data_IF_769075292761
#
_entry.id   IF_769075292761
#
_cell.length_a   1.000
_cell.length_b   1.000
_cell.length_c   1.000
_cell.angle_alpha   90.00
_cell.angle_beta   90.00
_cell.angle_gamma   90.00
#
_symmetry.space_group_name_H-M   'P 1'
#
loop_
_entity.id
_entity.type
_entity.pdbx_description
1 polymer ?
#
# COMPACT_ATOMS: atom_id res chain seq x y z
N UNK A 1 -5.46 22.03 5.83
CA UNK A 1 -4.86 22.65 4.50
C UNK A 1 -4.45 21.38 3.75
N UNK A 2 -4.42 20.60 2.66
CA UNK A 2 -3.38 19.73 1.92
C UNK A 2 -2.74 20.87 1.23
N UNK A 3 -1.06 20.28 1.20
CA UNK A 3 -0.14 20.89 0.71
C UNK A 3 0.03 20.42 -0.75
N UNK A 4 0.26 20.95 -1.87
CA UNK A 4 0.54 20.26 -2.53
C UNK A 4 2.28 19.41 -2.66
N UNK A 5 1.90 18.00 -3.58
CA UNK A 5 3.84 17.85 -3.53
C UNK A 5 4.28 18.81 -4.24
N UNK A 6 4.51 19.64 -4.85
CA UNK A 6 5.44 20.77 -5.08
C UNK A 6 5.62 21.52 -4.14
N UNK A 7 4.31 21.93 -3.28
CA UNK A 7 4.51 23.59 -1.93
C UNK A 7 5.35 22.35 -0.94
N UNK A 8 5.46 20.91 -0.90
CA UNK A 8 5.92 20.59 0.74
C UNK A 8 7.20 20.83 0.21
N UNK A 9 8.44 21.40 1.46
CA UNK A 9 9.50 21.53 1.15
C UNK A 9 9.60 20.51 1.71
N UNK A 10 9.89 19.65 1.25
CA UNK A 10 10.27 17.56 1.01
C UNK A 10 10.34 16.85 0.32
N UNK A 11 11.13 15.83 -0.32
CA UNK A 11 11.49 15.02 -1.48
C UNK A 11 10.33 14.06 -1.07
N UNK A 12 9.06 14.18 -1.43
CA UNK A 12 8.23 13.28 -1.60
C UNK A 12 8.16 12.41 -3.39
N UNK A 13 8.29 11.35 -3.08
CA UNK A 13 7.29 10.72 -4.44
C UNK A 13 6.23 9.74 -3.92
N UNK A 14 5.60 10.01 -4.41
CA UNK A 14 3.99 9.02 -4.85
C UNK A 14 3.50 8.07 -5.91
N UNK A 15 3.15 6.71 -5.60
CA UNK A 15 3.00 5.49 -6.61
C UNK A 15 1.51 5.41 -6.67
N UNK A 16 0.63 5.85 -7.39
CA UNK A 16 -0.23 5.65 -7.62
C UNK A 16 -0.92 4.27 -7.89
N UNK A 17 -2.39 3.90 -7.25
CA UNK A 17 -2.66 2.45 -7.97
C UNK A 17 -2.51 2.16 -9.30
N UNK A 18 -2.29 3.31 -10.19
CA UNK A 18 -2.21 3.04 -11.54
C UNK A 18 -0.93 2.72 -11.56
N UNK A 19 0.00 3.43 -11.32
CA UNK A 19 1.20 3.09 -11.46
C UNK A 19 1.98 1.78 -10.98
N UNK A 20 1.13 1.27 -9.64
CA UNK A 20 1.59 0.09 -9.07
C UNK A 20 1.18 -0.54 -10.22
N UNK A 21 0.15 -0.73 -10.94
CA UNK A 21 -0.38 -1.84 -12.04
C UNK A 21 0.30 -1.78 -13.12
N UNK A 22 0.39 -0.23 -13.73
CA UNK A 22 0.68 -0.30 -14.87
C UNK A 22 2.62 -0.87 -14.80
N UNK A 23 3.30 -0.78 -14.33
CA UNK A 23 4.22 -1.20 -14.17
C UNK A 23 4.56 -2.80 -13.27
N UNK A 24 3.51 -3.20 -12.99
CA UNK A 24 3.39 -4.35 -12.39
C UNK A 24 4.08 -5.04 -10.95
N UNK A 25 4.02 -3.13 -10.45
CA UNK A 25 4.98 -3.57 -9.34
C UNK A 25 3.75 -4.64 -7.75
N UNK A 26 4.71 -5.39 -7.17
CA UNK A 26 4.06 -6.05 -6.21
C UNK A 26 4.29 -6.04 -4.72
N UNK A 27 5.49 -5.69 -4.56
CA UNK A 27 6.39 -5.52 -3.17
C UNK A 27 7.24 -4.24 -3.14
N UNK A 28 7.39 -4.14 -2.02
CA UNK A 28 8.10 -2.87 -1.57
C UNK A 28 9.88 -2.87 -2.07
N UNK A 29 10.12 -4.03 -2.72
CA UNK A 29 11.17 -4.05 -3.70
C UNK A 29 11.07 -3.61 -5.05
N UNK A 30 10.03 -3.42 -5.47
CA UNK A 30 9.58 -2.81 -6.63
C UNK A 30 9.72 -1.85 -6.83
N UNK A 31 9.06 -1.08 -5.74
CA UNK A 31 9.30 0.81 -5.60
C UNK A 31 10.33 1.27 -5.86
N UNK A 32 11.28 0.36 -5.46
CA UNK A 32 12.99 0.79 -5.15
C UNK A 32 13.04 1.26 -6.57
N UNK A 33 12.61 1.15 -8.03
CA UNK A 33 12.85 1.48 -9.49
C UNK A 33 11.99 2.55 -9.45
N UNK A 34 11.46 3.34 -8.80
CA UNK A 34 10.77 4.27 -8.89
C UNK A 34 11.13 5.64 -8.08
N UNK A 35 11.83 5.06 -7.05
CA UNK A 35 12.27 5.97 -6.28
C UNK A 35 13.72 6.41 -5.97
N UNK A 36 14.18 7.01 -6.63
CA UNK A 36 15.47 8.05 -6.33
C UNK A 36 16.25 7.53 -4.85
N UNK A 37 17.34 7.04 -5.00
CA UNK A 37 17.77 7.02 -3.18
C UNK A 37 17.55 6.48 -2.29
N UNK A 38 16.25 5.67 -3.00
CA UNK A 38 15.80 3.91 -2.34
C UNK A 38 17.33 3.24 -2.52
N UNK A 39 16.75 1.96 -1.72
CA UNK A 39 16.96 -0.01 -2.21
C UNK A 39 16.75 -0.46 -1.27
N UNK A 40 15.90 -1.57 -2.32
CA UNK A 40 15.88 -3.04 -0.66
C UNK A 40 16.61 -3.41 0.02
N UNK A 41 16.11 -3.60 1.32
CA UNK A 41 16.96 -4.10 2.22
C UNK A 41 16.23 -5.59 2.62
N UNK A 42 15.87 -6.00 1.77
CA UNK A 42 14.94 -7.35 1.36
C UNK A 42 16.51 -8.32 1.68
N UNK A 43 16.12 -9.42 2.47
CA UNK A 43 17.11 -10.60 3.35
C UNK A 43 16.23 -11.62 2.44
N UNK A 44 17.19 -12.59 1.80
CA UNK A 44 17.22 -14.10 2.07
C UNK A 44 15.38 -14.33 0.88
N UNK A 45 15.50 -13.24 0.11
CA UNK A 45 14.09 -13.69 -0.83
C UNK A 45 12.91 -12.50 -0.03
N UNK A 46 12.58 -12.43 0.71
CA UNK A 46 11.65 -11.79 1.65
C UNK A 46 11.84 -10.11 1.34
N UNK A 47 10.77 -10.37 0.46
CA UNK A 47 10.34 -8.75 0.18
C UNK A 47 9.55 -7.97 0.67
N UNK A 48 9.85 -6.92 1.81
CA UNK A 48 9.57 -6.60 3.12
C UNK A 48 9.99 -4.62 3.58
N UNK A 49 11.02 -4.55 3.45
CA UNK A 49 11.85 -3.61 3.83
C UNK A 49 12.49 -2.58 2.68
N UNK A 50 12.57 -1.05 2.68
CA UNK A 50 13.15 -0.62 1.47
C UNK A 50 13.81 0.58 2.85
N UNK A 51 15.73 0.98 2.30
CA UNK A 51 16.40 1.24 2.84
C UNK A 51 16.30 3.02 2.09
N UNK A 52 15.86 3.97 2.54
CA UNK A 52 15.81 5.24 2.01
C UNK A 52 17.65 6.01 2.49
N UNK A 53 18.22 6.54 1.52
CA UNK A 53 19.35 7.40 1.95
C UNK A 53 20.24 6.78 2.71
N UNK A 54 20.28 5.22 2.73
CA UNK A 54 20.88 4.38 3.42
C UNK A 54 20.56 3.77 4.81
N UNK A 55 20.07 4.82 5.21
CA UNK A 55 18.83 4.10 6.41
C UNK A 55 17.28 3.54 6.36
N UNK A 56 17.31 2.36 7.06
CA UNK A 56 16.26 1.55 6.80
C UNK A 56 15.08 2.35 7.20
N UNK A 57 13.97 2.46 6.38
CA UNK A 57 12.56 3.28 6.61
C UNK A 57 11.30 3.13 7.24
N UNK A 58 10.88 3.57 8.03
CA UNK A 58 9.44 3.55 8.93
C UNK A 58 8.35 3.61 8.15
N UNK A 59 7.96 2.29 8.04
CA UNK A 59 7.02 1.98 7.86
C UNK A 59 5.26 2.07 8.41
N UNK A 60 4.30 3.15 7.59
CA UNK A 60 3.20 3.71 7.72
C UNK A 60 1.89 3.33 7.45
N UNK A 61 0.90 3.01 7.85
CA UNK A 61 -0.40 2.57 7.10
C UNK A 61 -1.31 3.89 7.94
N UNK A 62 -1.77 4.55 7.25
CA UNK A 62 -2.90 5.45 7.04
C UNK A 62 -2.11 6.38 8.10
N UNK A 63 -1.33 6.72 7.88
CA UNK A 63 -0.60 7.68 9.46
C UNK A 63 0.09 7.16 9.88
N UNK A 64 -0.53 5.77 10.58
CA UNK A 64 -0.03 5.29 11.48
C UNK A 64 1.59 4.85 11.51
N UNK A 65 2.13 4.48 12.25
CA UNK A 65 3.32 3.82 12.31
C UNK A 65 3.34 2.78 12.63
N UNK A 66 3.99 1.56 11.69
CA UNK A 66 3.47 0.18 11.79
C UNK A 66 5.15 -0.55 12.21
N UNK A 67 4.85 -1.80 12.72
CA UNK A 67 6.27 -2.52 13.30
C UNK A 67 6.83 -2.70 11.96
N UNK A 68 8.17 -2.02 12.08
CA UNK A 68 9.58 -2.05 11.10
C UNK A 68 9.28 -3.59 10.68
N UNK A 69 9.38 -3.93 9.10
CA UNK A 69 9.56 -4.63 8.78
C UNK A 69 11.15 -5.46 8.06
N UNK A 70 12.24 -5.90 8.90
CA UNK A 70 13.31 -6.06 8.38
C UNK A 70 13.72 -7.27 7.27
N UNK A 71 12.66 -7.50 6.55
CA UNK A 71 12.93 -8.36 5.80
C UNK A 71 11.47 -10.21 6.55
N UNK A 72 10.89 -9.93 7.55
CA UNK A 72 10.70 -10.93 8.06
C UNK A 72 8.85 -11.50 6.89
N UNK A 73 8.65 -10.65 6.52
CA UNK A 73 7.30 -11.04 5.69
C UNK A 73 7.36 -10.18 4.36
N UNK A 74 6.64 -10.84 3.56
CA UNK A 74 6.41 -9.79 2.17
C UNK A 74 5.72 -8.50 2.36
N UNK A 75 5.89 -7.65 1.99
CA UNK A 75 5.05 -5.95 2.02
C UNK A 75 4.06 -5.95 0.60
N UNK A 76 3.17 -6.53 0.69
CA UNK A 76 1.89 -6.55 -0.45
C UNK A 76 1.64 -4.72 -0.75
N UNK A 77 2.08 -4.62 -1.87
CA UNK A 77 1.58 -3.38 -2.61
C UNK A 77 0.50 -3.11 -3.02
N UNK A 78 0.04 -3.88 -3.82
CA UNK A 78 -1.22 -3.79 -4.65
C UNK A 78 -2.62 -3.31 -4.02
N UNK A 79 -3.03 -3.67 -2.60
CA UNK A 79 -3.74 -3.28 -1.88
C UNK A 79 -4.10 -1.84 -1.97
N UNK A 80 -2.72 -1.01 -2.52
CA UNK A 80 -2.74 0.16 -1.76
C UNK A 80 -3.70 1.39 -2.91
N UNK A 81 -3.92 2.24 -2.60
CA UNK A 81 -4.81 3.19 -3.44
C UNK A 81 -3.59 4.08 -3.83
N UNK A 82 -2.38 4.40 -2.99
CA UNK A 82 -1.27 5.38 -2.76
C UNK A 82 0.50 4.97 -2.13
N UNK A 83 0.76 5.05 -2.14
CA UNK A 83 2.26 4.91 -1.81
C UNK A 83 2.97 5.98 -1.33
N UNK A 84 3.06 6.67 -0.27
CA UNK A 84 3.75 7.89 -0.41
C UNK A 84 4.85 7.61 0.17
N UNK A 85 6.17 8.12 -0.48
CA UNK A 85 7.57 7.65 -0.14
C UNK A 85 8.04 8.85 0.22
N UNK A 86 8.29 9.77 1.67
CA UNK A 86 9.55 10.39 1.77
C UNK A 86 10.83 10.31 2.55
N UNK A 87 11.61 11.27 1.51
CA UNK A 87 12.69 10.59 1.88
C UNK A 87 13.62 11.95 3.03
N UNK A 88 14.03 11.23 4.08
CA UNK A 88 14.38 12.35 4.79
C UNK A 88 13.71 12.54 6.44
N UNK A 89 14.19 12.55 7.43
CA UNK A 89 13.76 12.66 8.97
C UNK A 89 11.85 13.11 8.32
N UNK A 90 11.46 12.39 9.45
CA UNK A 90 9.91 12.47 9.65
C UNK A 90 9.58 13.64 10.17
N UNK A 91 8.21 13.94 10.09
CA UNK A 91 8.15 15.13 10.63
C UNK A 91 7.93 14.96 12.31
N UNK A 92 8.02 15.28 13.03
CA UNK A 92 8.00 15.69 14.55
C UNK A 92 6.62 15.28 14.77
N UNK A 93 5.52 15.45 14.29
CA UNK A 93 4.05 15.21 14.55
C UNK A 93 3.76 13.78 14.20
N UNK A 94 4.79 12.65 13.76
CA UNK A 94 4.87 11.43 13.58
C UNK A 94 5.70 10.84 14.47
N UNK A 95 6.26 11.76 15.83
CA UNK A 95 7.08 11.26 17.10
C UNK A 95 8.22 11.01 15.82
N UNK A 96 9.37 9.94 16.83
CA UNK A 96 10.53 9.13 16.44
C UNK A 96 10.49 8.69 15.38
N UNK A 97 10.82 8.98 14.48
CA UNK A 97 11.38 8.05 13.49
C UNK A 97 12.66 8.19 12.57
N UNK A 98 12.66 7.56 11.31
CA UNK A 98 14.17 7.32 10.59
C UNK A 98 14.47 8.47 10.09
N UNK A 99 15.46 8.44 10.16
CA UNK A 99 16.01 10.16 9.70
C UNK A 99 16.56 9.62 7.83
N UNK A 100 16.42 8.43 7.70
CA UNK A 100 16.19 8.32 6.07
C UNK A 100 15.27 8.57 5.44
N UNK A 101 14.03 7.61 5.68
CA UNK A 101 12.44 8.69 5.23
C UNK A 101 11.49 7.51 5.49
N UNK A 102 10.26 7.53 5.31
CA UNK A 102 9.19 6.93 5.46
C UNK A 102 8.52 6.46 4.75
N UNK A 103 7.83 5.25 4.60
CA UNK A 103 7.21 4.96 3.13
C UNK A 103 5.59 4.66 3.97
N UNK A 104 4.48 5.65 3.94
CA UNK A 104 3.19 5.73 3.96
C UNK A 104 2.39 4.96 2.78
N UNK A 105 1.73 4.25 3.57
CA UNK A 105 0.60 3.07 3.08
C UNK A 105 -0.58 3.54 3.05
N UNK A 106 -1.65 4.05 1.98
CA UNK A 106 -2.64 4.19 1.74
C UNK A 106 -3.49 3.12 1.37
N UNK A 107 -4.18 2.59 2.09
CA UNK A 107 -5.23 1.24 1.46
C UNK A 107 -6.15 1.72 0.31
N UNK A 108 -6.60 0.91 -0.88
CA UNK A 108 -7.56 1.23 -1.36
C UNK A 108 -9.27 1.29 -0.41
N UNK A 109 -10.01 2.36 -0.60
CA UNK A 109 -11.55 2.41 -0.39
C UNK A 109 -12.28 2.49 -1.57
N UNK A 110 -13.75 3.07 -1.43
CA UNK A 110 -14.49 3.29 -2.03
C UNK A 110 -14.87 5.01 -2.77
N UNK A 111 -13.16 5.58 -1.77
CA UNK A 111 -12.67 6.52 -2.59
C UNK A 111 -12.08 6.93 -3.73
N UNK A 112 -12.17 7.60 -4.78
CA UNK A 112 -11.04 7.82 -5.66
C UNK A 112 -10.33 8.57 -4.98
N UNK A 113 -9.11 8.91 -6.11
CA UNK A 113 -7.64 9.73 -5.78
C UNK A 113 -8.01 11.69 -5.47
N UNK A 114 -10.03 12.04 -5.60
CA UNK A 114 -10.20 12.97 -5.54
C UNK A 114 -10.82 13.26 -4.13
N UNK A 115 -10.70 12.00 -3.42
CA UNK A 115 -11.45 12.20 -2.16
C UNK A 115 -13.16 11.95 -2.59
N UNK A 116 -13.69 11.17 -3.78
CA UNK A 116 -15.30 11.46 -3.85
C UNK A 116 -15.65 9.95 -4.06
N UNK A 117 -16.88 9.69 -3.29
CA UNK A 117 -16.89 7.86 -3.65
C UNK A 117 -17.20 7.68 -5.39
N UNK A 118 -17.09 6.20 -5.68
CA UNK A 118 -17.45 5.55 -6.73
C UNK A 118 -18.79 5.70 -6.95
N UNK A 119 -18.50 6.59 -8.14
CA UNK A 119 -20.16 6.64 -8.74
C UNK A 119 -21.20 5.16 -9.21
N UNK A 120 -20.40 4.16 -9.29
CA UNK A 120 -20.85 2.92 -9.62
C UNK A 120 -20.26 1.41 -8.89
N UNK A 121 -20.66 0.70 -8.62
CA UNK A 121 -19.71 -0.90 -8.08
C UNK A 121 -18.95 -1.32 -9.25
N UNK A 122 -17.98 -1.24 -9.33
CA UNK A 122 -16.42 -1.99 -9.85
C UNK A 122 -15.69 -2.74 -9.45
N UNK A 123 -15.32 -3.75 -10.16
CA UNK A 123 -14.92 -5.36 -9.80
C UNK A 123 -14.22 -5.41 -10.41
N UNK A 124 -12.54 -5.80 -10.21
CA UNK A 124 -12.37 -6.78 -10.93
C UNK A 124 -11.46 -7.70 -10.67
N UNK A 125 -11.12 -8.66 -11.33
CA UNK A 125 -10.12 -9.89 -10.96
C UNK A 125 -8.64 -10.12 -11.79
N UNK A 126 -7.44 -10.24 -11.46
CA UNK A 126 -6.46 -10.20 -11.95
C UNK A 126 -6.06 -11.95 -11.89
N UNK A 127 -5.10 -12.15 -13.01
CA UNK A 127 -4.10 -12.91 -12.71
C UNK A 127 -2.51 -12.96 -13.04
N UNK A 128 -1.65 -12.94 -12.66
CA UNK A 128 -0.61 -12.86 -13.41
C UNK A 128 0.37 -13.94 -13.03
N UNK A 129 0.90 -14.54 -13.76
CA UNK A 129 1.71 -15.48 -13.92
C UNK A 129 3.23 -15.18 -14.44
N UNK A 130 3.99 -15.65 -13.72
CA UNK A 130 5.68 -15.44 -13.57
C UNK A 130 6.48 -16.46 -13.85
N UNK A 131 7.70 -16.50 -13.37
CA UNK A 131 8.88 -17.32 -13.71
C UNK A 131 8.68 -17.83 -12.36
N UNK A 132 9.81 -19.01 -12.12
CA UNK A 132 9.89 -19.64 -11.27
C UNK A 132 8.07 -19.89 -10.37
N UNK A 133 7.44 -20.18 -11.50
CA UNK A 133 5.60 -20.88 -11.10
C UNK A 133 4.64 -19.97 -10.44
N UNK A 134 5.17 -18.82 -10.83
CA UNK A 134 4.10 -17.70 -9.89
C UNK A 134 3.14 -17.56 -10.53
N UNK A 135 2.24 -17.37 -9.29
CA UNK A 135 0.88 -17.42 -9.79
C UNK A 135 0.77 -16.77 -8.67
N UNK A 136 -0.12 -15.51 -9.02
CA UNK A 136 -0.90 -14.14 -8.53
C UNK A 136 -2.77 -14.27 -8.84
N UNK A 137 -3.49 -14.67 -8.04
CA UNK A 137 -4.44 -13.81 -8.06
C UNK A 137 -5.06 -12.97 -7.10
N UNK A 138 -5.35 -12.12 -7.72
CA UNK A 138 -6.21 -10.67 -7.18
C UNK A 138 -7.42 -10.36 -7.60
N UNK A 139 -8.27 -10.10 -6.39
CA UNK A 139 -9.56 -9.73 -6.59
C UNK A 139 -10.24 -8.33 -5.62
N UNK A 140 -10.72 -7.48 -6.67
CA UNK A 140 -11.42 -6.66 -5.82
C UNK A 140 -12.55 -5.82 -6.48
N UNK A 141 -13.24 -5.39 -5.35
CA UNK A 141 -14.87 -4.68 -5.56
C UNK A 141 -15.07 -3.85 -4.51
N UNK A 142 -15.51 -3.01 -5.27
CA UNK A 142 -16.04 -1.61 -4.42
C UNK A 142 -17.44 -0.93 -4.72
N UNK A 143 -17.89 -0.73 -4.07
CA UNK A 143 -19.62 -0.26 -4.49
C UNK A 143 -20.04 0.97 -3.30
N UNK A 144 -20.65 1.97 -4.28
CA UNK A 144 -21.38 3.30 -3.37
C UNK A 144 -22.82 3.00 -2.50
N UNK A 145 -22.89 3.32 -1.25
CA UNK A 145 -24.11 3.10 -0.60
C UNK A 145 -24.61 4.47 -0.60
N UNK A 146 -25.47 3.97 0.36
CA UNK A 146 -26.48 5.37 0.78
C UNK A 146 -27.03 5.04 2.21
N UNK A 147 -26.90 5.67 3.18
CA UNK A 147 -27.39 4.87 4.59
C UNK A 147 -28.27 6.52 4.96
N UNK A 148 -29.37 6.75 5.38
CA UNK A 148 -30.19 7.63 5.83
C UNK A 148 -29.85 8.96 4.95
N UNK A 149 -29.75 9.14 3.84
CA UNK A 149 -29.38 10.01 3.05
C UNK A 149 -27.74 10.48 2.63
N UNK A 150 -27.03 9.92 3.33
CA UNK A 150 -25.75 9.85 3.23
C UNK A 150 -24.99 8.85 2.89
N UNK A 151 -23.77 9.39 1.76
CA UNK A 151 -22.68 9.04 1.20
C UNK A 151 -22.01 8.45 1.80
N UNK A 152 -22.11 6.54 1.96
CA UNK A 152 -21.08 5.59 2.27
C UNK A 152 -20.40 5.41 1.24
N UNK A 153 -19.23 4.14 1.18
CA UNK A 153 -18.96 3.46 0.35
C UNK A 153 -18.35 1.86 1.11
N UNK A 154 -18.49 0.67 0.64
CA UNK A 154 -17.33 -0.66 0.65
C UNK A 154 -16.46 -0.82 0.21
N UNK A 155 -15.27 -0.87 0.02
CA UNK A 155 -14.80 -1.83 -0.86
C UNK A 155 -13.61 -3.27 -0.15
N UNK A 156 -13.44 -3.83 -1.20
CA UNK A 156 -12.87 -5.31 -0.61
C UNK A 156 -11.83 -5.48 -1.75
N UNK A 157 -10.71 -5.71 -1.17
CA UNK A 157 -9.30 -6.03 -2.20
C UNK A 157 -8.96 -7.67 -1.06
N UNK A 158 -8.82 -8.34 -2.24
CA UNK A 158 -8.10 -9.97 -2.04
C UNK A 158 -7.18 -10.35 -2.85
N UNK A 159 -5.92 -10.69 -2.20
CA UNK A 159 -5.05 -11.42 -3.20
C UNK A 159 -4.14 -12.73 -2.76
N UNK A 160 -3.66 -13.48 -3.16
CA UNK A 160 -3.16 -14.99 -2.80
C UNK A 160 -2.10 -14.94 -3.88
N UNK A 161 -0.87 -15.23 -3.54
CA UNK A 161 0.48 -15.21 -4.65
C UNK A 161 0.79 -16.63 -3.84
N UNK A 162 1.04 -17.41 -4.96
CA UNK A 162 2.17 -19.09 -4.40
C UNK A 162 3.32 -18.97 -5.75
N UNK A 163 4.34 -19.34 -5.26
CA UNK A 163 5.36 -19.59 -6.13
C UNK A 163 6.49 -19.61 -5.64
N UNK A 164 7.52 -20.42 -6.85
CA UNK A 164 8.65 -20.66 -5.99
C UNK A 164 9.61 -19.61 -6.02
N UNK A 165 11.41 -19.67 -5.75
CA UNK A 165 12.02 -19.08 -5.53
C UNK A 165 13.52 -19.42 -6.37
N UNK A 166 14.58 -18.90 -7.13
CA UNK A 166 15.65 -19.24 -7.43
C UNK A 166 16.63 -19.45 -5.99
N UNK A 167 15.86 -19.40 -4.90
CA UNK A 167 17.01 -19.24 -3.73
C UNK A 167 16.28 -21.11 -3.04
N UNK A 168 17.12 -21.89 -2.91
CA UNK A 168 16.63 -23.43 -2.51
C UNK A 168 16.41 -23.36 -0.82
N UNK A 169 15.02 -24.10 -1.25
CA UNK A 169 14.38 -24.29 0.30
C UNK A 169 13.37 -23.14 0.41
N UNK A 170 13.33 -22.06 -0.54
CA UNK A 170 11.92 -21.05 -0.18
C UNK A 170 10.81 -21.13 -0.92
N UNK A 171 9.52 -21.14 -0.94
CA UNK A 171 8.61 -21.04 -1.52
C UNK A 171 8.01 -19.95 -0.72
N UNK A 172 7.80 -18.92 -1.42
CA UNK A 172 6.87 -17.55 -0.69
C UNK A 172 5.54 -18.25 -1.01
N UNK A 173 4.87 -17.64 -0.61
CA UNK A 173 3.42 -17.79 -0.11
C UNK A 173 2.42 -16.61 0.56
N UNK A 174 1.91 -15.90 0.09
CA UNK A 174 0.76 -14.70 0.93
C UNK A 174 -0.51 -14.72 0.29
N UNK A 175 -1.08 -14.36 1.57
CA UNK A 175 -2.40 -14.16 1.34
C UNK A 175 -2.56 -12.30 1.79
N UNK A 176 -3.45 -11.73 1.37
CA UNK A 176 -4.07 -10.38 1.62
C UNK A 176 -5.34 -10.13 1.50
N UNK A 177 -6.48 -10.25 2.77
CA UNK A 177 -7.73 -9.70 2.59
C UNK A 177 -7.72 -8.42 3.23
N UNK A 178 -8.15 -7.14 2.51
CA UNK A 178 -8.34 -6.03 2.92
C UNK A 178 -9.70 -5.18 2.76
N UNK A 179 -10.54 -4.99 4.24
CA UNK A 179 -11.83 -4.11 3.68
C UNK A 179 -11.74 -2.88 4.46
N UNK A 180 -12.48 -2.33 3.32
CA UNK A 180 -12.47 -0.49 3.77
C UNK A 180 -14.37 -0.28 3.55
N UNK A 181 -14.58 0.58 4.66
CA UNK A 181 -15.77 1.02 4.74
C UNK A 181 -15.54 2.58 5.37
N UNK A 182 -16.42 4.03 4.12
CA UNK A 182 -16.40 4.74 4.51
C UNK A 182 -17.44 5.50 4.61
N UNK A 183 -18.12 6.53 5.14
CA UNK A 183 -19.13 7.04 5.71
C UNK A 183 -19.60 8.61 6.06
N UNK A 184 -19.63 9.48 5.03
CA UNK A 184 -19.74 10.97 5.94
C UNK A 184 -21.25 11.32 6.42
N UNK A 185 -20.75 10.87 7.62
CA UNK A 185 -21.91 11.36 8.70
C UNK A 185 -22.20 12.85 8.39
N UNK A 186 -21.63 13.78 8.12
CA UNK A 186 -21.67 15.33 8.13
C UNK A 186 -21.30 16.01 6.85
N UNK A 187 -21.36 17.08 6.69
CA UNK A 187 -21.07 17.71 5.96
C UNK A 187 -19.20 18.10 6.73
N UNK A 188 -18.83 17.71 7.86
CA UNK A 188 -17.71 17.93 8.49
C UNK A 188 -17.21 16.75 8.92
N UNK A 189 -17.62 16.22 8.90
CA UNK A 189 -17.13 14.64 9.88
C UNK A 189 -17.66 13.28 8.79
N UNK A 190 -16.80 12.64 8.45
CA UNK A 190 -16.32 11.05 7.78
C UNK A 190 -15.64 10.52 9.27
N UNK A 191 -16.59 8.97 8.69
CA UNK A 191 -16.65 7.92 9.78
C UNK A 191 -15.69 6.80 8.89
N UNK A 192 -14.02 6.68 9.40
CA UNK A 192 -13.25 5.76 7.96
C UNK A 192 -13.04 4.35 8.97
N UNK A 193 -13.69 3.33 8.24
CA UNK A 193 -13.30 2.06 8.99
C UNK A 193 -12.61 1.37 7.98
N UNK A 194 -11.23 0.25 8.08
CA UNK A 194 -10.64 -0.49 7.60
C UNK A 194 -10.13 -1.72 8.24
N UNK A 195 -10.31 -2.89 7.95
CA UNK A 195 -9.25 -3.73 8.29
C UNK A 195 -8.61 -4.57 7.14
N UNK A 196 -7.32 -5.03 7.64
CA UNK A 196 -6.51 -5.59 6.81
C UNK A 196 -5.74 -6.93 7.39
N UNK A 197 -5.71 -7.66 7.01
CA UNK A 197 -4.90 -9.01 7.21
C UNK A 197 -4.61 -9.70 6.40
N UNK A 198 -2.63 -9.88 6.97
CA UNK A 198 -1.97 -10.69 6.02
C UNK A 198 -1.37 -11.93 6.27
N UNK A 199 -1.00 -12.74 5.66
CA UNK A 199 -0.18 -14.16 6.05
C UNK A 199 0.68 -13.91 4.74
N UNK A 200 1.59 -14.39 5.70
CA UNK A 200 2.66 -15.07 4.35
C UNK A 200 3.67 -16.34 5.00
N UNK A 201 4.32 -16.90 3.86
CA UNK A 201 4.74 -18.32 4.75
C UNK A 201 6.01 -18.22 3.45
#
# INVERSE_FOLDING_TARGET
MSLSLLETPRSVSEVSADLIKTYGLRSVDDLVRLTPGAFTSSFFGIRGSMDIRGEASDNYFRGFRRINNPGAFNTIVRGAHTLEILRGPVSPLYGSGSVGGQLNYSPKTAKSETAKYITEPTGRVDLTMGMYNQRILSAEYGTPLEIDGKQAGMYVFVEAEDSDSFYHGYEPSSELVQLAFDLDASDSTTIEFGIQHQTTD
#
